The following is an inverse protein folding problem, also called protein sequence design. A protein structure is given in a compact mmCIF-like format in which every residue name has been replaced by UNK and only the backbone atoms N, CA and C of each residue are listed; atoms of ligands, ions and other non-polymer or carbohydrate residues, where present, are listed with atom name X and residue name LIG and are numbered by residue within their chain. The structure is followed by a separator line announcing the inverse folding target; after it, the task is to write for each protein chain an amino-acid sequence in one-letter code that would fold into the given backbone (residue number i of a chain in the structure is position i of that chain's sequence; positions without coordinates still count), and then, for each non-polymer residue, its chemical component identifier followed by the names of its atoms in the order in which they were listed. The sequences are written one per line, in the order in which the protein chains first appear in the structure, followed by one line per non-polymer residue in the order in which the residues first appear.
data_IF_635505916197
#
_entry.id   IF_635505916197
#
_cell.length_a   1.000
_cell.length_b   1.000
_cell.length_c   1.000
_cell.angle_alpha   90.00
_cell.angle_beta   90.00
_cell.angle_gamma   90.00
#
_symmetry.space_group_name_H-M   'P 1'
#
loop_
_entity.id
_entity.type
_entity.pdbx_description
1 polymer ?
#
# COMPACT_ATOMS: atom_id res chain seq x y z
N UNK A 1 53.21 56.11 -3.24
CA UNK A 1 53.96 57.02 -3.38
C UNK A 1 53.42 57.85 -4.24
N UNK A 2 53.38 58.87 -3.64
CA UNK A 2 53.32 60.56 -4.36
C UNK A 2 51.94 60.70 -5.47
N UNK A 3 50.89 61.55 -5.65
CA UNK A 3 50.94 63.43 -4.79
C UNK A 3 49.34 63.44 -5.67
N UNK A 4 49.33 64.45 -4.76
CA UNK A 4 47.81 65.86 -5.98
C UNK A 4 48.53 66.66 -6.78
N UNK A 5 47.88 67.81 -7.14
CA UNK A 5 47.89 68.62 -7.57
C UNK A 5 47.46 69.55 -8.78
N UNK A 6 46.61 70.50 -9.15
CA UNK A 6 45.84 71.74 -8.72
C UNK A 6 45.41 72.83 -10.24
N UNK A 7 44.70 73.73 -9.55
CA UNK A 7 44.37 75.01 -10.17
C UNK A 7 43.76 75.08 -11.67
N UNK A 8 42.98 76.13 -12.05
CA UNK A 8 42.60 77.23 -12.34
C UNK A 8 43.19 78.47 -13.59
N UNK A 9 42.61 78.95 -13.63
CA UNK A 9 41.03 79.48 -14.13
C UNK A 9 41.32 81.33 -14.62
N UNK A 10 39.68 81.50 -14.98
CA UNK A 10 39.24 83.00 -15.53
C UNK A 10 39.55 83.68 -16.59
N UNK A 11 38.21 84.49 -17.09
CA UNK A 11 37.86 85.65 -17.53
C UNK A 11 37.81 85.47 -19.28
N UNK A 12 37.57 86.69 -19.83
CA UNK A 12 36.74 87.75 -19.60
C UNK A 12 36.39 88.64 -21.32
N UNK A 13 35.00 89.32 -20.92
CA UNK A 13 34.96 90.65 -21.81
C UNK A 13 34.45 90.69 -23.08
N UNK A 14 33.96 91.66 -23.33
CA UNK A 14 33.00 91.91 -24.77
C UNK A 14 33.61 92.90 -25.86
N UNK A 15 32.63 93.93 -26.36
CA UNK A 15 32.16 95.02 -27.02
C UNK A 15 31.11 94.90 -28.33
N UNK A 16 30.28 96.02 -28.34
CA UNK A 16 29.46 97.03 -29.19
C UNK A 16 29.23 96.59 -30.82
N UNK A 17 27.65 97.32 -31.17
CA UNK A 17 27.39 97.87 -32.32
C UNK A 17 25.97 97.46 -32.74
N UNK A 18 25.07 98.50 -33.28
CA UNK A 18 24.06 98.58 -33.56
C UNK A 18 23.60 99.21 -35.11
N UNK A 19 22.91 99.00 -36.08
CA UNK A 19 21.40 99.56 -35.88
C UNK A 19 20.29 98.97 -37.01
N UNK A 20 19.06 99.77 -36.36
CA UNK A 20 17.86 99.82 -37.13
C UNK A 20 16.48 98.57 -37.79
N UNK A 21 15.21 99.04 -37.73
CA UNK A 21 13.86 99.36 -37.98
C UNK A 21 13.21 98.28 -38.59
N UNK A 22 12.10 97.91 -37.66
CA UNK A 22 11.01 97.25 -38.40
C UNK A 22 10.14 96.73 -39.70
N UNK A 23 9.79 95.31 -40.00
CA UNK A 23 8.37 95.40 -39.22
C UNK A 23 7.70 93.73 -38.88
N UNK A 24 6.88 93.91 -38.33
CA UNK A 24 6.18 92.66 -37.38
C UNK A 24 5.20 91.79 -38.49
N UNK A 25 4.86 90.84 -38.60
CA UNK A 25 4.23 90.06 -37.16
C UNK A 25 4.64 88.64 -37.62
N UNK A 26 4.54 87.55 -36.57
CA UNK A 26 3.22 87.35 -36.22
C UNK A 26 3.65 86.88 -34.98
N UNK A 27 2.09 86.79 -33.86
CA UNK A 27 2.40 85.77 -32.34
C UNK A 27 3.20 84.48 -32.47
N UNK A 28 4.49 84.54 -31.39
CA UNK A 28 5.02 83.44 -31.26
C UNK A 28 4.14 82.85 -30.33
N UNK A 29 4.29 81.56 -30.05
CA UNK A 29 3.65 80.96 -29.13
C UNK A 29 4.20 80.76 -28.09
N UNK A 30 3.59 81.50 -27.16
CA UNK A 30 4.03 81.11 -25.26
C UNK A 30 4.79 79.88 -25.17
N UNK A 31 5.78 79.63 -25.04
CA UNK A 31 6.83 78.43 -24.15
C UNK A 31 6.04 78.25 -23.02
N UNK A 32 5.49 76.66 -23.09
CA UNK A 32 4.80 75.82 -22.00
C UNK A 32 5.70 76.46 -20.77
N UNK A 33 4.65 75.93 -19.89
CA UNK A 33 4.94 76.80 -17.92
C UNK A 33 6.28 75.17 -17.98
N UNK A 34 7.09 75.26 -17.18
CA UNK A 34 7.92 74.93 -16.60
C UNK A 34 7.34 73.09 -15.23
N UNK A 35 7.54 72.11 -15.87
CA UNK A 35 7.30 70.72 -14.80
C UNK A 35 7.61 71.58 -13.50
N UNK A 36 6.36 71.31 -12.68
CA UNK A 36 6.64 71.09 -10.99
C UNK A 36 7.46 70.52 -10.52
N UNK A 37 8.00 71.09 -9.42
CA UNK A 37 9.03 70.19 -8.44
C UNK A 37 8.83 68.95 -7.92
N UNK A 38 9.09 67.48 -7.80
CA UNK A 38 8.84 66.69 -7.35
C UNK A 38 8.53 66.70 -5.74
N UNK A 39 7.11 66.67 -5.51
CA UNK A 39 6.73 66.37 -4.24
C UNK A 39 7.58 65.36 -3.28
N UNK A 40 7.11 65.35 -1.76
CA UNK A 40 8.26 64.38 -1.28
C UNK A 40 7.64 63.02 -1.54
N UNK A 41 8.59 62.23 -0.67
CA UNK A 41 8.32 61.09 -1.38
C UNK A 41 7.17 60.49 -0.51
N UNK A 42 5.88 59.53 -1.61
CA UNK A 42 4.48 58.81 -0.77
C UNK A 42 5.24 57.76 -0.04
N UNK A 43 5.20 57.61 1.59
CA UNK A 43 5.73 56.16 2.30
C UNK A 43 4.21 55.47 1.71
N UNK A 44 4.62 54.07 0.85
CA UNK A 44 3.33 53.13 0.31
C UNK A 44 2.95 52.67 2.01
N UNK A 45 2.03 52.72 1.67
CA UNK A 45 1.06 51.79 2.54
C UNK A 45 0.83 50.13 2.31
N UNK A 46 2.01 49.60 1.52
CA UNK A 46 1.91 48.44 1.39
C UNK A 46 2.08 47.12 2.47
N UNK A 47 3.53 47.57 2.93
CA UNK A 47 3.46 46.90 4.54
C UNK A 47 2.14 46.66 5.53
N UNK A 48 1.56 47.68 5.40
CA UNK A 48 0.28 47.72 6.40
C UNK A 48 -1.01 46.77 5.79
N UNK A 49 -0.98 46.92 4.11
CA UNK A 49 -1.95 45.88 4.16
C UNK A 49 -1.96 44.59 3.80
N UNK A 50 -0.45 44.28 3.65
CA UNK A 50 0.01 42.78 3.85
C UNK A 50 -0.19 42.27 4.90
N UNK A 51 -0.10 43.25 5.72
CA UNK A 51 0.03 42.85 7.74
C UNK A 51 -1.42 42.28 7.74
N UNK A 52 -2.29 43.26 7.31
CA UNK A 52 -4.20 43.44 7.17
C UNK A 52 -4.72 41.78 6.67
N UNK A 53 -4.41 41.43 5.54
CA UNK A 53 -4.17 40.15 5.06
C UNK A 53 -4.20 39.06 5.45
N UNK A 54 -2.44 39.10 6.05
CA UNK A 54 -2.23 38.01 6.65
C UNK A 54 -2.83 37.45 8.07
N UNK A 55 -3.11 38.49 8.87
CA UNK A 55 -3.81 38.65 10.75
C UNK A 55 -5.35 38.36 9.75
N UNK A 56 -5.82 38.53 8.59
CA UNK A 56 -7.49 37.93 8.45
C UNK A 56 -7.28 36.74 8.02
N UNK A 57 -6.57 36.34 7.60
CA UNK A 57 -6.21 35.03 7.11
C UNK A 57 -6.03 34.01 7.97
N UNK A 58 -4.95 34.81 9.25
CA UNK A 58 -4.96 33.46 10.29
C UNK A 58 -6.34 33.53 11.44
N UNK A 59 -7.24 34.79 11.44
CA UNK A 59 -7.89 35.22 12.01
C UNK A 59 -9.69 34.16 11.30
N UNK A 60 -9.68 33.70 9.76
CA UNK A 60 -10.57 32.88 9.17
C UNK A 60 -9.60 31.30 9.68
N UNK A 61 -8.56 31.00 9.79
CA UNK A 61 -8.16 30.06 9.90
C UNK A 61 -8.51 29.08 11.04
N UNK A 62 -8.22 30.23 12.16
CA UNK A 62 -8.54 29.72 13.67
C UNK A 62 -10.24 29.65 13.80
N UNK A 63 -10.71 30.63 12.90
CA UNK A 63 -12.58 30.64 12.92
C UNK A 63 -13.14 29.20 12.33
N UNK A 64 -12.46 28.93 11.15
CA UNK A 64 -12.47 27.73 10.35
C UNK A 64 -12.45 26.23 11.60
N UNK A 65 -11.09 26.25 12.08
CA UNK A 65 -10.46 25.40 13.07
C UNK A 65 -11.51 25.14 14.30
N UNK A 66 -11.85 26.23 14.85
CA UNK A 66 -12.63 26.06 16.25
C UNK A 66 -14.11 26.17 15.64
N UNK A 67 -14.53 25.78 14.50
CA UNK A 67 -16.24 25.00 14.16
C UNK A 67 -16.10 23.73 14.75
N UNK A 68 -16.60 23.09 15.42
CA UNK A 68 -17.17 21.68 15.54
C UNK A 68 -17.67 20.90 14.29
N UNK A 69 -16.83 20.07 14.03
CA UNK A 69 -17.19 19.29 12.86
C UNK A 69 -18.93 18.88 13.17
N UNK A 70 -19.59 19.19 11.66
CA UNK A 70 -21.00 18.58 12.04
C UNK A 70 -20.74 17.20 12.19
N UNK A 71 -21.78 16.43 13.10
CA UNK A 71 -22.05 15.46 13.42
C UNK A 71 -22.61 14.73 12.17
N UNK A 72 -22.08 13.35 11.94
CA UNK A 72 -23.20 12.57 10.68
C UNK A 72 -24.09 12.63 10.97
N UNK A 73 -25.20 12.49 10.15
CA UNK A 73 -26.30 12.58 9.99
C UNK A 73 -26.17 11.10 9.91
N UNK A 74 -27.43 10.27 11.36
CA UNK A 74 -27.96 9.13 11.22
C UNK A 74 -29.04 8.86 9.79
N UNK A 75 -28.62 8.41 8.88
CA UNK A 75 -29.36 7.69 8.01
C UNK A 75 -30.58 7.08 8.67
N UNK A 76 -31.48 7.31 8.05
CA UNK A 76 -32.37 6.19 8.52
C UNK A 76 -32.54 4.66 8.58
N UNK A 77 -31.93 3.84 9.21
CA UNK A 77 -31.63 2.44 8.72
C UNK A 77 -32.86 1.75 7.67
N UNK A 78 -32.60 1.42 6.36
CA UNK A 78 -33.47 0.99 5.53
C UNK A 78 -34.47 -0.04 6.17
N UNK A 79 -35.48 0.01 6.54
CA UNK A 79 -36.93 -0.86 7.12
C UNK A 79 -36.98 -2.28 6.11
N UNK A 80 -35.86 -2.96 6.36
CA UNK A 80 -36.29 -4.20 5.08
C UNK A 80 -37.46 -4.71 5.17
N UNK A 81 -38.40 -4.56 4.94
CA UNK A 81 -39.37 -5.84 4.33
C UNK A 81 -39.24 -6.73 3.87
N UNK A 82 -38.73 -8.13 4.53
CA UNK A 82 -38.59 -9.02 4.35
C UNK A 82 -40.21 -9.17 3.06
N UNK A 83 -39.83 -9.51 1.78
CA UNK A 83 -40.71 -10.07 0.76
C UNK A 83 -40.22 -11.83 1.26
N UNK A 84 -41.34 -12.05 2.05
CA UNK A 84 -41.39 -13.54 1.73
C UNK A 84 -41.08 -14.81 0.27
N UNK A 85 -39.45 -15.05 0.52
CA UNK A 85 -38.91 -15.77 -0.92
C UNK A 85 -39.58 -17.31 -0.87
N UNK A 86 -40.19 -17.71 -1.92
CA UNK A 86 -40.86 -18.99 -1.57
C UNK A 86 -39.76 -20.24 -1.27
N UNK A 87 -40.21 -21.06 -0.56
CA UNK A 87 -39.24 -21.84 0.37
C UNK A 87 -38.34 -22.66 -0.66
N UNK A 88 -37.08 -22.58 -0.42
CA UNK A 88 -35.90 -23.39 -1.54
C UNK A 88 -35.50 -24.70 -1.21
N UNK A 89 -36.35 -25.76 -1.64
CA UNK A 89 -36.25 -27.19 -1.85
C UNK A 89 -35.18 -27.49 -0.98
N UNK A 90 -34.62 -28.13 -0.51
CA UNK A 90 -33.48 -28.47 -0.09
C UNK A 90 -32.64 -29.75 -0.39
N UNK A 91 -31.64 -29.33 -1.78
CA UNK A 91 -30.75 -30.17 -2.02
C UNK A 91 -30.10 -29.51 -3.53
N UNK A 92 -28.36 -29.30 -3.40
CA UNK A 92 -27.79 -29.34 -3.77
C UNK A 92 -26.24 -28.34 -3.61
N UNK A 93 -26.77 -27.07 -2.98
CA UNK A 93 -25.57 -26.37 -3.06
C UNK A 93 -24.93 -25.48 -2.01
N UNK A 94 -25.21 -26.50 -0.59
CA UNK A 94 -24.14 -26.49 0.67
C UNK A 94 -22.38 -27.35 -0.24
N UNK A 95 -22.73 -28.37 -0.90
CA UNK A 95 -21.48 -29.35 -0.52
C UNK A 95 -20.47 -29.03 -1.78
N UNK A 96 -20.42 -28.28 -2.36
CA UNK A 96 -19.68 -27.95 -2.81
C UNK A 96 -18.80 -26.77 -2.38
N UNK A 97 -19.17 -26.12 -1.50
CA UNK A 97 -18.35 -24.82 -0.93
C UNK A 97 -17.20 -25.00 0.36
N UNK A 98 -17.99 -26.80 0.96
CA UNK A 98 -17.09 -26.95 1.82
C UNK A 98 -15.76 -28.20 1.43
N UNK A 99 -16.17 -28.64 0.34
CA UNK A 99 -15.09 -29.37 -0.28
C UNK A 99 -14.08 -28.87 -0.83
N UNK A 100 -14.33 -27.67 -0.91
CA UNK A 100 -13.35 -26.77 -1.51
C UNK A 100 -12.17 -26.40 -0.67
N UNK A 101 -12.61 -26.52 0.36
CA UNK A 101 -11.39 -25.97 1.62
C UNK A 101 -10.36 -27.52 2.63
N UNK A 102 -10.51 -28.68 1.95
CA UNK A 102 -9.64 -29.88 2.01
C UNK A 102 -9.56 -30.22 0.90
N UNK A 103 -9.41 -29.68 -0.52
CA UNK A 103 -9.12 -29.79 -1.46
C UNK A 103 -7.47 -29.52 -1.79
N UNK A 104 -6.59 -30.76 -1.91
CA UNK A 104 -5.07 -30.66 -1.85
C UNK A 104 -4.98 -30.93 -3.58
N UNK A 105 -3.88 -30.14 -4.60
CA UNK A 105 -3.49 -30.77 -5.36
C UNK A 105 -2.33 -31.74 -5.08
N UNK A 106 -1.69 -32.55 -6.13
CA UNK A 106 -0.38 -33.38 -6.19
C UNK A 106 0.62 -32.45 -7.03
N UNK A 107 1.58 -32.07 -5.98
CA UNK A 107 3.09 -31.36 -6.27
C UNK A 107 4.30 -32.50 -6.82
N UNK A 108 4.38 -32.54 -8.18
CA UNK A 108 4.98 -34.11 -8.67
C UNK A 108 6.83 -33.67 -7.85
N UNK A 109 7.50 -34.77 -8.35
CA UNK A 109 8.53 -34.36 -7.93
C UNK A 109 9.54 -33.58 -9.14
N UNK A 110 10.34 -32.82 -8.62
CA UNK A 110 11.34 -31.64 -9.87
C UNK A 110 12.38 -31.10 -8.54
N UNK A 111 12.84 -30.21 -9.41
CA UNK A 111 14.07 -29.29 -9.16
C UNK A 111 13.22 -27.72 -8.84
N UNK A 112 13.28 -27.21 -7.76
CA UNK A 112 12.68 -25.87 -6.94
C UNK A 112 14.16 -25.02 -7.43
N UNK A 113 13.45 -23.92 -8.14
CA UNK A 113 14.55 -22.40 -8.06
C UNK A 113 14.31 -22.07 -6.60
N UNK A 114 15.78 -21.68 -6.14
CA UNK A 114 16.13 -21.04 -5.46
C UNK A 114 16.10 -19.59 -5.04
N UNK A 115 15.21 -18.65 -4.50
CA UNK A 115 15.74 -17.54 -4.33
C UNK A 115 17.00 -17.31 -3.40
N UNK A 116 18.12 -16.55 -4.05
CA UNK A 116 19.23 -16.51 -3.54
C UNK A 116 19.54 -15.01 -3.66
N UNK A 117 20.80 -14.58 -2.58
CA UNK A 117 20.58 -13.23 -2.75
C UNK A 117 21.62 -12.94 -3.68
N UNK A 118 22.75 -14.05 -4.09
CA UNK A 118 24.19 -13.47 -4.63
C UNK A 118 24.10 -15.02 -5.88
N UNK A 119 22.93 -14.20 -6.99
CA UNK A 119 23.47 -14.35 -8.68
C UNK A 119 23.34 -15.84 -9.42
N UNK A 120 23.53 -16.56 -8.56
CA UNK A 120 23.63 -18.06 -9.09
C UNK A 120 22.27 -18.53 -9.45
N UNK A 121 21.09 -19.07 -9.85
CA UNK A 121 20.27 -19.90 -10.18
C UNK A 121 20.64 -21.52 -9.52
N UNK A 122 20.67 -21.50 -8.71
CA UNK A 122 20.93 -22.42 -8.32
C UNK A 122 18.98 -23.18 -7.51
N UNK A 123 19.49 -25.14 -8.06
CA UNK A 123 18.07 -25.68 -7.99
C UNK A 123 18.33 -26.42 -6.99
N UNK A 124 17.36 -27.17 -5.85
CA UNK A 124 17.07 -27.78 -5.27
C UNK A 124 16.36 -29.37 -5.15
N UNK A 125 16.47 -30.32 -5.19
CA UNK A 125 15.45 -31.28 -5.79
C UNK A 125 14.14 -31.58 -4.86
N UNK A 126 12.96 -31.48 -5.03
CA UNK A 126 11.76 -31.55 -3.98
C UNK A 126 11.26 -32.76 -4.78
N UNK A 127 10.88 -33.77 -3.42
CA UNK A 127 10.25 -34.98 -3.67
C UNK A 127 8.98 -34.60 -3.74
N UNK A 128 7.98 -35.51 -4.41
CA UNK A 128 6.57 -35.22 -4.59
C UNK A 128 5.81 -35.20 -3.42
N UNK A 129 4.90 -34.28 -3.29
CA UNK A 129 3.94 -34.41 -2.17
C UNK A 129 2.57 -33.97 -2.32
N UNK A 130 1.76 -33.50 -1.64
CA UNK A 130 0.51 -33.14 -1.31
C UNK A 130 0.61 -31.31 -0.85
N UNK A 131 -0.11 -30.47 -1.42
CA UNK A 131 -0.62 -29.00 -0.57
C UNK A 131 -2.05 -29.11 -0.36
N UNK A 132 -2.90 -28.20 -0.09
CA UNK A 132 -3.76 -27.89 0.09
C UNK A 132 -3.73 -26.49 -0.96
N UNK A 133 -4.97 -26.80 -1.62
CA UNK A 133 -5.25 -25.00 -2.63
C UNK A 133 -5.05 -24.01 -2.16
N UNK A 134 -5.92 -24.22 -1.16
CA UNK A 134 -6.00 -22.92 -0.45
C UNK A 134 -5.11 -22.58 1.29
N UNK A 135 -5.50 -21.40 1.61
CA UNK A 135 -4.99 -21.51 3.26
C UNK A 135 -6.01 -21.95 3.94
N UNK A 136 -5.97 -22.45 5.29
CA UNK A 136 -6.82 -22.92 6.36
C UNK A 136 -7.77 -21.54 6.40
N UNK A 137 -9.06 -22.01 6.31
CA UNK A 137 -10.62 -21.31 6.63
C UNK A 137 -10.46 -20.69 8.28
N UNK A 138 -11.09 -19.67 8.31
CA UNK A 138 -12.12 -19.64 9.90
C UNK A 138 -13.13 -20.86 10.04
N UNK A 139 -13.85 -21.34 8.80
CA UNK A 139 -14.62 -22.68 9.80
C UNK A 139 -14.19 -23.73 9.85
N UNK A 140 -12.58 -23.99 9.12
CA UNK A 140 -12.33 -25.24 9.01
C UNK A 140 -11.07 -25.04 10.53
N UNK A 141 -10.76 -24.23 10.77
CA UNK A 141 -9.83 -23.81 11.99
C UNK A 141 -10.87 -24.03 13.43
N UNK A 142 -12.01 -23.43 13.60
CA UNK A 142 -12.84 -23.86 14.26
C UNK A 142 -13.52 -24.96 14.49
N UNK A 143 -13.44 -25.89 13.45
CA UNK A 143 -14.11 -27.37 13.45
C UNK A 143 -13.28 -27.97 14.25
N UNK A 144 -11.68 -28.12 13.76
CA UNK A 144 -10.63 -28.05 14.78
C UNK A 144 -10.35 -28.04 16.20
N UNK A 145 -10.67 -27.05 16.64
CA UNK A 145 -10.96 -25.88 18.44
C UNK A 145 -12.03 -26.75 18.70
N UNK A 146 -13.44 -26.86 18.01
CA UNK A 146 -14.14 -27.39 18.84
C UNK A 146 -14.13 -29.09 18.47
N UNK A 147 -13.61 -30.26 18.00
CA UNK A 147 -13.54 -31.23 17.67
C UNK A 147 -12.42 -31.96 18.64
N UNK A 148 -11.37 -31.07 18.59
CA UNK A 148 -10.22 -31.56 19.28
C UNK A 148 -10.32 -31.16 20.89
N UNK A 149 -11.33 -30.57 21.38
CA UNK A 149 -11.70 -29.18 22.40
C UNK A 149 -9.61 -28.26 22.62
N UNK A 150 -9.85 -28.43 21.61
CA UNK A 150 -7.95 -26.89 21.30
C UNK A 150 -8.45 -25.87 21.52
N UNK A 151 -7.56 -25.42 22.61
CA UNK A 151 -7.64 -23.51 22.68
C UNK A 151 -6.29 -23.49 21.98
N UNK A 152 -6.52 -22.45 21.03
CA UNK A 152 -5.44 -21.95 20.44
C UNK A 152 -4.70 -20.58 21.53
N UNK A 153 -3.46 -20.69 21.12
CA UNK A 153 -2.38 -19.44 21.75
C UNK A 153 -2.70 -18.16 21.27
N UNK A 154 -3.03 -17.78 19.79
CA UNK A 154 -3.38 -17.02 19.11
C UNK A 154 -4.51 -16.27 19.04
N UNK A 155 -5.14 -15.36 18.95
CA UNK A 155 -6.54 -14.25 19.46
C UNK A 155 -6.79 -14.47 17.71
N UNK A 156 -7.55 -15.74 17.23
CA UNK A 156 -7.93 -16.24 16.20
C UNK A 156 -8.99 -15.84 16.29
N UNK A 157 -10.08 -16.19 17.00
CA UNK A 157 -11.45 -15.32 17.34
C UNK A 157 -11.96 -14.44 17.11
N UNK A 158 -11.19 -13.69 17.35
CA UNK A 158 -11.38 -11.62 16.76
C UNK A 158 -11.31 -11.64 15.53
N UNK A 159 -10.89 -12.64 14.56
CA UNK A 159 -10.79 -12.11 13.12
C UNK A 159 -11.42 -13.39 12.39
N UNK A 160 -12.20 -14.38 13.42
CA UNK A 160 -12.97 -14.85 12.96
C UNK A 160 -14.39 -14.40 13.04
N UNK A 161 -14.98 -13.55 12.68
CA UNK A 161 -16.66 -13.27 13.29
C UNK A 161 -17.46 -14.13 12.35
N UNK A 162 -19.04 -13.93 12.73
CA UNK A 162 -19.60 -14.49 11.76
C UNK A 162 -19.70 -13.82 10.36
N UNK A 163 -19.17 -14.54 9.24
CA UNK A 163 -19.60 -13.94 7.74
C UNK A 163 -18.38 -13.99 7.30
N UNK A 164 -17.33 -14.65 8.23
CA UNK A 164 -15.98 -15.06 7.98
C UNK A 164 -15.78 -16.28 7.41
N UNK A 165 -16.32 -16.96 7.64
CA UNK A 165 -16.79 -18.45 7.42
C UNK A 165 -15.13 -18.85 6.54
N UNK A 166 -15.19 -18.47 5.08
CA UNK A 166 -14.31 -18.74 4.18
C UNK A 166 -12.91 -18.16 3.94
N UNK A 167 -12.77 -16.97 5.35
CA UNK A 167 -11.33 -16.46 5.04
C UNK A 167 -10.48 -17.13 5.82
N UNK A 168 -9.19 -16.77 5.27
CA UNK A 168 -8.39 -17.44 6.34
C UNK A 168 -8.07 -17.51 7.98
N UNK A 169 -7.78 -18.54 8.15
CA UNK A 169 -7.55 -18.33 9.84
C UNK A 169 -6.23 -17.35 9.71
N UNK A 170 -6.38 -16.91 10.96
CA UNK A 170 -5.08 -15.61 11.11
C UNK A 170 -4.84 -15.14 12.40
N UNK A 171 -3.56 -14.89 12.82
CA UNK A 171 -3.23 -14.50 14.41
C UNK A 171 -3.45 -15.42 14.84
N UNK A 172 -2.59 -16.80 14.40
CA UNK A 172 -1.96 -17.89 15.27
C UNK A 172 -0.61 -17.93 15.31
N UNK A 173 -0.82 -19.26 16.22
CA UNK A 173 0.92 -19.18 16.33
C UNK A 173 1.51 -20.54 15.65
N UNK A 174 2.50 -20.69 15.50
CA UNK A 174 3.34 -21.52 14.53
C UNK A 174 2.72 -22.93 15.26
N UNK A 175 2.61 -22.95 16.62
CA UNK A 175 2.01 -24.37 17.33
C UNK A 175 0.85 -24.47 17.14
N UNK A 176 0.05 -23.39 16.98
CA UNK A 176 -1.62 -23.67 16.69
C UNK A 176 -1.36 -24.33 15.05
N UNK A 177 -1.02 -23.83 14.57
CA UNK A 177 -0.66 -24.39 12.71
C UNK A 177 -0.24 -25.59 12.55
N UNK A 178 0.71 -25.82 13.45
CA UNK A 178 1.46 -27.36 13.02
C UNK A 178 -0.04 -28.52 14.02
N UNK A 179 -0.39 -27.70 14.96
CA UNK A 179 -1.85 -28.97 15.62
C UNK A 179 -2.58 -28.83 14.99
N UNK A 180 -3.47 -27.81 14.10
CA UNK A 180 -4.17 -28.04 13.18
C UNK A 180 -3.89 -28.86 12.07
N UNK A 181 -2.57 -28.87 11.66
CA UNK A 181 -2.18 -29.46 10.41
C UNK A 181 -1.95 -30.92 10.61
N UNK A 182 -1.37 -31.25 12.01
CA UNK A 182 -1.18 -32.27 12.38
C UNK A 182 -2.70 -32.98 12.91
N UNK A 183 -3.82 -32.34 13.50
CA UNK A 183 -5.48 -32.86 13.37
C UNK A 183 -5.75 -33.33 12.27
N UNK A 184 -5.53 -32.42 11.40
CA UNK A 184 -6.24 -33.11 9.87
C UNK A 184 -5.31 -34.03 9.24
N UNK A 185 -4.49 -34.86 9.85
CA UNK A 185 -3.62 -35.70 9.00
C UNK A 185 -2.66 -35.39 8.44
N UNK A 186 -2.07 -34.43 8.71
CA UNK A 186 -1.06 -33.48 7.39
C UNK A 186 0.08 -33.08 8.47
N UNK A 187 0.92 -32.00 7.96
CA UNK A 187 1.91 -31.51 8.26
C UNK A 187 1.63 -30.03 7.89
N UNK A 188 2.60 -28.79 8.03
CA UNK A 188 3.23 -27.51 7.64
C UNK A 188 4.22 -28.13 6.44
N UNK A 189 3.62 -27.26 4.91
CA UNK A 189 4.89 -27.07 4.09
C UNK A 189 6.20 -26.74 4.59
N UNK A 190 7.39 -27.42 4.26
CA UNK A 190 8.71 -26.85 4.10
C UNK A 190 8.72 -25.68 3.35
N UNK A 191 9.56 -24.30 3.95
CA UNK A 191 9.58 -23.19 2.91
C UNK A 191 10.09 -23.46 1.43
N UNK A 192 10.79 -24.75 1.47
CA UNK A 192 11.14 -25.26 -0.02
C UNK A 192 9.74 -26.20 -1.01
N UNK A 193 8.99 -26.38 -0.64
CA UNK A 193 7.75 -27.33 -0.58
C UNK A 193 7.03 -26.08 -1.37
N UNK A 194 6.97 -24.91 -0.18
CA UNK A 194 5.91 -23.78 -0.22
C UNK A 194 6.35 -23.06 -1.99
N UNK A 195 7.40 -22.68 -2.09
CA UNK A 195 8.13 -21.75 -2.79
C UNK A 195 8.06 -22.72 -4.31
N UNK A 196 8.46 -24.14 -4.06
CA UNK A 196 8.15 -24.91 -5.16
C UNK A 196 6.34 -24.69 -5.63
N UNK A 197 5.56 -25.09 -4.83
CA UNK A 197 4.46 -25.05 -5.19
C UNK A 197 3.69 -23.56 -5.78
N UNK A 198 4.68 -22.86 -5.47
CA UNK A 198 4.36 -21.22 -5.87
C UNK A 198 5.13 -21.28 -7.04
N UNK A 199 6.23 -21.63 -7.70
CA UNK A 199 6.89 -21.11 -8.57
C UNK A 199 7.10 -21.87 -9.78
N UNK A 200 6.68 -23.41 -9.26
CA UNK A 200 7.08 -24.67 -10.04
C UNK A 200 8.80 -24.66 -10.71
N UNK A 201 8.73 -25.06 -11.79
CA UNK A 201 10.31 -24.92 -12.22
C UNK A 201 10.94 -24.45 -13.40
N UNK A 202 10.30 -22.42 -13.50
CA UNK A 202 10.78 -21.76 -14.06
C UNK A 202 11.19 -20.70 -13.63
N UNK A 203 11.52 -20.44 -12.07
CA UNK A 203 12.12 -19.46 -11.57
C UNK A 203 10.76 -18.22 -11.58
N UNK A 204 9.43 -18.32 -12.12
CA UNK A 204 9.08 -17.27 -11.92
C UNK A 204 8.43 -16.26 -11.07
N UNK A 205 8.40 -14.87 -11.16
CA UNK A 205 8.20 -14.19 -9.99
C UNK A 205 7.04 -13.64 -9.17
N UNK A 206 5.99 -14.44 -10.04
CA UNK A 206 4.86 -14.50 -9.30
C UNK A 206 4.12 -16.19 -9.52
N UNK A 207 2.74 -16.66 -9.06
CA UNK A 207 2.47 -17.88 -9.08
C UNK A 207 1.99 -17.33 -10.21
N UNK A 208 1.08 -16.97 -11.27
CA UNK A 208 0.95 -16.80 -12.56
C UNK A 208 1.40 -16.15 -13.60
N UNK A 209 2.81 -16.15 -13.08
CA UNK A 209 4.40 -15.89 -14.31
C UNK A 209 4.87 -14.24 -13.74
N UNK A 210 5.13 -13.77 -15.04
CA UNK A 210 5.78 -12.36 -14.86
C UNK A 210 5.33 -11.26 -15.11
N UNK A 211 3.86 -11.21 -14.78
CA UNK A 211 2.94 -9.94 -14.64
C UNK A 211 3.25 -9.50 -13.43
N UNK A 212 3.48 -8.12 -13.44
CA UNK A 212 3.27 -7.64 -11.93
C UNK A 212 2.09 -6.66 -11.46
N UNK A 213 1.75 -6.96 -10.05
CA UNK A 213 0.30 -7.23 -9.30
C UNK A 213 -0.12 -5.78 -9.78
N UNK A 214 0.17 -4.79 -9.89
CA UNK A 214 -0.12 -3.45 -11.01
C UNK A 214 -1.02 -4.11 -12.31
N UNK A 215 -0.31 -4.68 -12.75
CA UNK A 215 -0.59 -4.80 -13.96
C UNK A 215 -1.89 -6.34 -14.64
N UNK A 216 -1.61 -6.86 -12.67
CA UNK A 216 -1.95 -8.47 -12.94
C UNK A 216 -3.83 -8.76 -12.63
N UNK A 217 -3.91 -10.14 -12.18
CA UNK A 217 -4.97 -10.21 -11.57
C UNK A 217 -5.15 -10.08 -10.11
N UNK A 218 -4.20 -9.21 -9.73
CA UNK A 218 -4.47 -9.17 -8.02
C UNK A 218 -3.81 -7.92 -7.80
N UNK A 219 -4.63 -6.74 -7.38
CA UNK A 219 -4.24 -5.61 -6.84
C UNK A 219 -4.16 -5.42 -5.40
N UNK A 220 -2.69 -5.62 -4.54
CA UNK A 220 -2.18 -5.81 -3.40
C UNK A 220 -2.42 -4.46 -3.06
N UNK A 221 -3.20 -4.21 -1.42
CA UNK A 221 -3.57 -3.09 -0.81
C UNK A 221 -4.76 -2.21 -1.11
N UNK A 222 -5.32 -2.80 -2.24
CA UNK A 222 -7.58 -2.09 -2.06
C UNK A 222 -8.22 -2.60 -1.16
N UNK A 223 -7.25 -3.52 -0.14
CA UNK A 223 -8.28 -3.87 1.26
C UNK A 223 -7.03 -4.14 2.39
N UNK A 224 -7.72 -3.60 3.26
CA UNK A 224 -6.96 -3.80 4.60
C UNK A 224 -7.19 -5.12 5.29
N UNK A 225 -7.41 -5.90 4.69
CA UNK A 225 -8.09 -6.88 5.49
C UNK A 225 -7.74 -8.08 4.15
N UNK A 226 -8.09 -9.38 4.85
CA UNK A 226 -8.37 -10.86 4.16
C UNK A 226 -9.06 -10.77 2.88
N UNK A 227 -9.24 -11.24 2.01
CA UNK A 227 -10.07 -11.88 1.40
C UNK A 227 -10.78 -13.47 1.86
N UNK A 228 -11.94 -14.07 1.26
CA UNK A 228 -12.17 -15.47 1.10
C UNK A 228 -11.38 -16.15 0.39
N UNK A 229 -10.72 -16.93 0.83
CA UNK A 229 -9.72 -18.13 -0.27
C UNK A 229 -10.69 -18.66 -1.48
N UNK A 230 -9.42 -18.49 -2.11
CA UNK A 230 -9.72 -18.77 -3.80
C UNK A 230 -10.60 -18.34 -4.45
N UNK A 231 -10.81 -16.63 -3.84
CA UNK A 231 -11.61 -15.73 -4.55
C UNK A 231 -10.77 -14.95 -5.82
N UNK A 232 -9.23 -15.48 -6.27
CA UNK A 232 -8.55 -14.95 -7.33
C UNK A 232 -7.98 -16.10 -7.75
N UNK A 233 -8.97 -16.89 -8.42
CA UNK A 233 -8.67 -17.97 -9.31
C UNK A 233 -7.18 -17.91 -10.60
N UNK A 234 -7.16 -16.01 -11.11
CA UNK A 234 -6.21 -15.96 -11.96
C UNK A 234 -4.52 -15.29 -11.46
N UNK A 235 -5.12 -15.83 -9.75
CA UNK A 235 -3.39 -15.86 -9.41
C UNK A 235 -2.99 -17.19 -9.68
N UNK A 236 -3.12 -18.06 -9.43
CA UNK A 236 -3.08 -19.45 -9.55
C UNK A 236 -1.50 -19.97 -9.55
N UNK A 237 -0.63 -20.64 -9.15
CA UNK A 237 0.54 -21.09 -9.52
C UNK A 237 0.15 -22.17 -10.89
N UNK A 238 1.59 -22.96 -10.99
CA UNK A 238 1.30 -23.82 -12.27
C UNK A 238 0.67 -24.85 -11.64
N UNK A 239 0.90 -25.62 -10.55
CA UNK A 239 0.37 -26.39 -9.81
C UNK A 239 -0.93 -26.32 -9.80
N UNK A 240 -1.86 -25.05 -9.83
CA UNK A 240 -3.10 -24.78 -9.25
C UNK A 240 -3.84 -24.27 -8.19
N UNK A 241 -1.98 -23.76 -7.23
CA UNK A 241 -2.16 -23.09 -5.92
C UNK A 241 -2.75 -22.01 -5.84
N UNK A 242 -3.60 -21.50 -5.00
CA UNK A 242 -4.48 -20.47 -4.70
C UNK A 242 -3.73 -19.65 -3.58
N UNK A 243 -3.95 -18.15 -4.11
CA UNK A 243 -3.34 -17.53 -2.70
C UNK A 243 -1.97 -17.38 -2.41
N UNK A 244 -1.12 -17.90 -3.26
CA UNK A 244 0.18 -18.32 -2.58
C UNK A 244 0.96 -16.54 -2.84
N UNK A 245 0.51 -15.43 -2.70
CA UNK A 245 1.07 -14.14 -2.68
C UNK A 245 -0.14 -13.08 -2.32
N UNK A 246 -0.21 -12.53 -1.02
CA UNK A 246 -0.35 -12.10 -0.11
C UNK A 246 -1.71 -12.64 1.03
N UNK A 247 -3.00 -12.19 0.87
CA UNK A 247 -3.87 -12.62 1.45
C UNK A 247 -3.43 -13.00 3.27
N UNK A 248 -2.83 -14.02 3.72
CA UNK A 248 -1.94 -13.93 4.77
C UNK A 248 -1.16 -14.50 4.65
N UNK A 249 0.21 -14.76 5.76
CA UNK A 249 1.86 -14.87 5.67
C UNK A 249 1.37 -16.19 6.05
N UNK A 250 2.01 -17.48 5.42
CA UNK A 250 1.49 -18.78 6.01
C UNK A 250 3.21 -19.24 6.78
N UNK A 251 3.08 -20.00 7.94
CA UNK A 251 3.70 -20.80 8.50
C UNK A 251 4.23 -22.05 7.76
N UNK A 252 6.05 -22.35 7.66
CA UNK A 252 6.28 -23.13 7.42
C UNK A 252 7.03 -23.97 8.26
N UNK A 253 7.54 -25.32 7.95
CA UNK A 253 8.09 -25.92 8.72
C UNK A 253 9.34 -25.80 9.61
N UNK A 254 10.27 -24.20 8.67
CA UNK A 254 11.30 -24.43 8.35
C UNK A 254 11.43 -23.72 10.25
N UNK A 255 11.87 -24.09 11.25
CA UNK A 255 12.19 -23.17 12.49
C UNK A 255 13.11 -23.95 13.19
N UNK A 256 13.64 -22.61 13.76
CA UNK A 256 14.86 -22.92 14.80
C UNK A 256 14.10 -22.70 16.48
N UNK A 257 15.31 -22.69 17.83
CA UNK A 257 14.70 -22.31 19.21
C UNK A 257 13.63 -21.06 19.40
N UNK A 258 13.43 -20.46 18.36
CA UNK A 258 12.95 -18.50 18.79
C UNK A 258 11.94 -18.61 17.47
N UNK A 259 12.30 -18.92 16.61
CA UNK A 259 11.30 -18.33 15.34
C UNK A 259 11.45 -19.39 14.39
N UNK A 260 10.07 -19.09 12.98
CA UNK A 260 10.19 -20.11 12.06
C UNK A 260 9.78 -18.83 10.86
N UNK A 261 10.17 -19.99 9.79
CA UNK A 261 9.92 -19.15 8.26
C UNK A 261 8.12 -19.06 8.24
N UNK A 262 8.30 -17.10 7.07
CA UNK A 262 6.42 -17.64 6.72
C UNK A 262 6.99 -17.20 5.30
N UNK A 263 5.66 -17.37 4.39
CA UNK A 263 6.14 -17.25 2.58
C UNK A 263 5.00 -16.31 2.24
N UNK A 264 4.63 -16.30 1.60
CA UNK A 264 3.04 -15.33 0.53
C UNK A 264 3.28 -14.10 0.83
N UNK A 265 3.47 -13.10 2.04
CA UNK A 265 3.32 -12.44 2.05
C UNK A 265 1.77 -12.53 2.63
N UNK A 266 1.27 -11.12 3.04
CA UNK A 266 -0.08 -10.91 3.74
C UNK A 266 -1.16 -9.97 2.64
N UNK A 267 -2.32 -9.10 3.21
CA UNK A 267 -2.68 -8.09 2.80
C UNK A 267 -2.27 -6.96 3.34
N UNK A 268 -1.65 -7.04 4.39
CA UNK A 268 -0.49 -6.17 5.31
C UNK A 268 0.64 -5.17 4.30
N UNK A 269 1.27 -6.45 3.44
CA UNK A 269 2.48 -6.08 2.76
C UNK A 269 2.89 -5.38 1.50
N UNK A 270 3.92 -4.04 1.72
CA UNK A 270 4.04 -3.92 0.31
C UNK A 270 4.07 -4.69 -0.80
N UNK A 271 3.18 -3.83 -1.82
CA UNK A 271 3.24 -4.71 -3.10
C UNK A 271 4.50 -4.54 -3.85
N UNK A 272 5.47 -3.53 -2.97
CA UNK A 272 7.01 -4.02 -3.92
C UNK A 272 7.76 -5.04 -3.42
N UNK A 273 7.36 -5.69 -2.49
CA UNK A 273 8.17 -7.01 -1.37
C UNK A 273 7.50 -8.14 -2.13
N UNK A 274 6.23 -8.20 -2.86
CA UNK A 274 5.89 -9.47 -2.85
C UNK A 274 5.98 -10.34 -3.89
N UNK A 275 7.22 -10.00 -5.12
CA UNK A 275 7.89 -11.17 -6.40
C UNK A 275 8.55 -11.96 -5.02
N UNK A 276 8.14 -13.11 -5.55
CA UNK A 276 8.36 -14.87 -5.15
C UNK A 276 10.31 -14.85 -5.06
N UNK A 277 10.79 -14.39 -6.48
CA UNK A 277 11.60 -13.89 -6.86
C UNK A 277 12.59 -13.18 -5.48
N UNK A 278 12.04 -12.33 -5.50
CA UNK A 278 12.36 -11.82 -3.98
C UNK A 278 11.68 -12.08 -2.49
N UNK A 279 11.48 -13.05 -2.70
CA UNK A 279 10.58 -13.39 -1.48
C UNK A 279 11.34 -14.31 -0.26
N UNK A 280 12.25 -13.25 0.53
CA UNK A 280 12.76 -13.20 1.37
C UNK A 280 12.03 -14.87 2.49
N UNK A 281 12.84 -15.85 3.22
CA UNK A 281 12.22 -16.64 3.96
C UNK A 281 12.49 -15.81 4.87
N UNK A 282 11.04 -14.93 5.68
CA UNK A 282 10.68 -14.30 6.76
C UNK A 282 10.70 -14.58 7.53
N UNK A 283 11.70 -14.48 8.84
CA UNK A 283 12.02 -15.18 10.08
C UNK A 283 10.98 -14.53 10.85
N UNK A 284 10.03 -15.25 11.50
CA UNK A 284 9.41 -14.42 12.59
C UNK A 284 9.08 -15.13 14.06
N UNK A 285 9.13 -14.89 15.10
CA UNK A 285 8.97 -15.62 16.32
C UNK A 285 7.71 -15.92 16.46
N UNK A 286 8.16 -17.37 16.90
CA UNK A 286 6.52 -17.97 17.18
C UNK A 286 5.30 -17.79 17.93
N UNK A 287 5.00 -16.42 18.34
CA UNK A 287 4.40 -15.42 18.86
C UNK A 287 2.88 -15.40 17.67
N UNK A 288 2.05 -15.27 18.01
CA UNK A 288 0.67 -14.77 17.48
C UNK A 288 0.85 -13.29 16.39
N UNK A 289 0.98 -13.33 15.15
CA UNK A 289 1.09 -12.10 14.69
C UNK A 289 -0.51 -11.96 13.18
N UNK A 290 -1.03 -10.73 13.39
CA UNK A 290 -2.35 -10.80 13.49
C UNK A 290 -3.00 -11.14 11.15
N UNK A 291 -1.80 -11.26 11.11
CA UNK A 291 -1.65 -11.53 9.20
C UNK A 291 -0.89 -12.39 8.70
N UNK A 292 -0.46 -13.51 10.10
CA UNK A 292 -0.34 -14.68 9.82
C UNK A 292 -0.98 -15.98 10.28
N UNK A 293 -1.18 -17.15 9.19
CA UNK A 293 -2.06 -17.65 9.16
C UNK A 293 -1.22 -19.43 8.32
N UNK A 294 -1.96 -20.46 8.14
CA UNK A 294 -1.36 -21.62 7.42
C UNK A 294 -2.38 -22.20 6.10
N UNK A 295 -1.03 -22.70 5.27
CA UNK A 295 -1.78 -24.20 4.59
C UNK A 295 -1.43 -25.50 4.58
N UNK A 296 -1.62 -26.52 4.62
CA UNK A 296 -1.64 -27.56 5.00
C UNK A 296 -0.36 -28.51 4.09
N UNK A 297 0.35 -29.03 4.25
CA UNK A 297 0.76 -30.35 3.24
C UNK A 297 1.02 -31.53 3.38
N UNK A 298 0.47 -32.73 3.11
CA UNK A 298 0.71 -33.78 3.08
C UNK A 298 2.21 -34.53 2.61
N UNK A 299 2.80 -35.34 2.63
CA UNK A 299 3.53 -36.34 2.24
C UNK A 299 2.76 -36.64 1.05
N UNK A 300 3.38 -37.10 -0.34
CA UNK A 300 2.75 -37.80 -1.10
C UNK A 300 2.44 -39.50 -0.82
N UNK A 301 0.81 -39.16 -1.71
CA UNK A 301 0.49 -40.86 -1.86
C UNK A 301 0.94 -41.16 -2.71
#
# INVERSE_FOLDING_TARGET
MKALLRQAGFGGKEKTGQPKDRPAQPPASQPAPAPPEPGPPERSRAPLVAGAVVVLALVVGLYAFSRPSPKPRRSPKPVVRYVEAPDPTPQATQATSVELTRTTTRIPDGDAFLSVEEGEETTRPVTGFRIDLNEVTNADFARFASAAGYRAKGDWVRYAPAGRERHPVRNITWDDAEAYCKWAGKRLPTSLEWEYAARGTDGRPFPWGSQKPEEGPFVPGVRNDTSPVGSRPAGASPFGVLDMTGNVWEWTADRDGKSAVVRGGAYSTDPVQLPLGQARETRTTFRPAPDCGCRCAADGP
#
